data_IF_217199132906
#
_entry.id   IF_217199132906
#
_cell.length_a   1.000
_cell.length_b   1.000
_cell.length_c   1.000
_cell.angle_alpha   90.00
_cell.angle_beta   90.00
_cell.angle_gamma   90.00
#
_symmetry.space_group_name_H-M   'P 1'
#
loop_
_entity.id
_entity.type
_entity.pdbx_description
1 polymer ?
#
# COMPACT_ATOMS: atom_id res chain seq x y z
N UNK A 1 -53.38 -41.10 -13.89
CA UNK A 1 -53.09 -39.73 -13.54
C UNK A 1 -52.52 -39.45 -12.03
N UNK A 2 -51.29 -40.52 -12.11
CA UNK A 2 -49.36 -40.39 -11.29
C UNK A 2 -48.56 -40.38 -11.61
N UNK A 3 -48.51 -40.28 -12.88
CA UNK A 3 -47.17 -40.05 -13.63
C UNK A 3 -46.62 -38.28 -13.80
N UNK A 4 -47.63 -37.60 -13.50
CA UNK A 4 -47.36 -36.51 -13.46
C UNK A 4 -46.61 -35.34 -12.37
N UNK A 5 -46.76 -36.21 -11.08
CA UNK A 5 -46.53 -35.56 -10.11
C UNK A 5 -44.53 -36.06 -9.43
N UNK A 6 -44.19 -37.02 -10.18
CA UNK A 6 -42.87 -37.36 -9.79
C UNK A 6 -41.73 -36.29 -10.88
N UNK A 7 -42.36 -35.69 -11.66
CA UNK A 7 -41.29 -34.70 -12.58
C UNK A 7 -41.18 -33.34 -12.00
N UNK A 8 -41.83 -32.48 -10.87
CA UNK A 8 -41.81 -31.46 -10.45
C UNK A 8 -40.80 -31.37 -9.42
N UNK A 9 -40.82 -33.04 -8.41
CA UNK A 9 -39.97 -32.94 -7.04
C UNK A 9 -38.03 -32.97 -7.63
N UNK A 10 -37.85 -33.68 -8.46
CA UNK A 10 -36.36 -33.47 -9.50
C UNK A 10 -35.70 -32.15 -9.66
N UNK A 11 -36.65 -31.48 -10.05
CA UNK A 11 -36.08 -29.93 -10.71
C UNK A 11 -35.70 -29.57 -9.37
N UNK A 12 -36.99 -29.21 -8.08
CA UNK A 12 -36.37 -27.99 -7.09
C UNK A 12 -34.69 -29.05 -6.52
N UNK A 13 -35.04 -30.15 -6.39
CA UNK A 13 -34.03 -30.90 -5.74
C UNK A 13 -32.23 -30.23 -6.44
N UNK A 14 -32.25 -30.86 -8.22
CA UNK A 14 -31.26 -30.53 -8.42
C UNK A 14 -31.01 -28.70 -7.93
N UNK A 15 -31.97 -27.99 -8.25
CA UNK A 15 -32.07 -26.67 -7.93
C UNK A 15 -30.92 -26.22 -6.63
N UNK A 16 -31.82 -26.96 -5.12
CA UNK A 16 -31.09 -26.99 -4.24
C UNK A 16 -29.80 -27.67 -4.28
N UNK A 17 -29.57 -28.63 -5.11
CA UNK A 17 -28.34 -28.92 -5.18
C UNK A 17 -26.75 -28.03 -5.77
N UNK A 18 -27.53 -27.28 -6.46
CA UNK A 18 -26.83 -26.43 -7.55
C UNK A 18 -26.60 -24.92 -6.75
N UNK A 19 -27.27 -24.65 -5.85
CA UNK A 19 -27.41 -23.63 -5.25
C UNK A 19 -26.40 -24.02 -4.04
N UNK A 20 -26.60 -25.09 -3.12
CA UNK A 20 -25.92 -25.34 -1.96
C UNK A 20 -24.21 -25.59 -2.62
N UNK A 21 -24.06 -26.33 -3.95
CA UNK A 21 -22.72 -26.65 -4.16
C UNK A 21 -21.91 -25.18 -4.79
N UNK A 22 -22.88 -24.09 -5.57
CA UNK A 22 -22.46 -23.09 -5.40
C UNK A 22 -22.09 -22.13 -4.32
N UNK A 23 -22.67 -22.06 -3.56
CA UNK A 23 -22.99 -21.52 -2.16
C UNK A 23 -21.27 -21.94 -1.66
N UNK A 24 -21.05 -23.39 -1.49
CA UNK A 24 -19.99 -23.93 -1.26
C UNK A 24 -18.61 -23.56 -1.27
N UNK A 25 -18.86 -23.48 -2.87
CA UNK A 25 -17.63 -22.92 -3.51
C UNK A 25 -17.13 -21.41 -3.00
N UNK A 26 -18.01 -21.14 -3.35
CA UNK A 26 -18.05 -19.56 -2.68
C UNK A 26 -17.55 -19.40 -1.36
N UNK A 27 -18.20 -19.89 -0.28
CA UNK A 27 -17.48 -20.01 1.10
C UNK A 27 -16.25 -20.71 1.01
N UNK A 28 -15.51 -21.43 0.49
CA UNK A 28 -14.71 -21.81 0.23
C UNK A 28 -13.29 -20.85 0.24
N UNK A 29 -13.81 -20.66 -1.04
CA UNK A 29 -13.10 -19.14 -1.69
C UNK A 29 -13.01 -17.67 -0.56
N UNK A 30 -13.90 -17.46 -0.28
CA UNK A 30 -14.10 -16.54 0.66
C UNK A 30 -13.11 -16.81 1.95
N UNK A 31 -13.31 -18.20 2.58
CA UNK A 31 -12.64 -18.93 3.34
C UNK A 31 -10.79 -18.68 2.99
N UNK A 32 -10.33 -19.05 2.05
CA UNK A 32 -9.28 -19.23 1.70
C UNK A 32 -8.78 -17.82 1.23
N UNK A 33 -9.58 -16.79 1.17
CA UNK A 33 -9.28 -15.28 1.18
C UNK A 33 -8.60 -14.78 2.38
N UNK A 34 -10.04 -15.21 3.52
CA UNK A 34 -9.58 -14.73 4.74
C UNK A 34 -8.54 -15.48 5.32
N UNK A 35 -8.40 -16.32 5.17
CA UNK A 35 -6.75 -17.04 5.62
C UNK A 35 -5.41 -16.66 5.36
N UNK A 36 -5.68 -15.77 4.17
CA UNK A 36 -4.57 -15.40 3.24
C UNK A 36 -3.89 -14.00 3.41
N UNK A 37 -4.92 -13.39 3.31
CA UNK A 37 -5.08 -11.53 3.85
C UNK A 37 -5.77 -11.43 5.00
N UNK A 38 -6.51 -12.66 5.74
CA UNK A 38 -6.91 -11.74 7.38
C UNK A 38 -5.62 -11.43 8.64
N UNK A 39 -4.78 -12.08 8.12
CA UNK A 39 -3.63 -11.78 9.41
C UNK A 39 -2.87 -10.17 8.86
N UNK A 40 -2.74 -10.01 7.79
CA UNK A 40 -2.49 -8.45 6.89
C UNK A 40 -3.59 -7.51 7.39
N UNK A 41 -4.47 -7.65 6.93
CA UNK A 41 -5.76 -7.04 7.02
C UNK A 41 -6.09 -6.44 8.64
N UNK A 42 -6.19 -7.55 9.45
CA UNK A 42 -5.91 -7.32 11.05
C UNK A 42 -4.68 -6.60 11.83
N UNK A 43 -3.61 -6.97 11.04
CA UNK A 43 -2.61 -6.02 11.66
C UNK A 43 -2.92 -4.45 11.24
N UNK A 44 -2.72 -4.23 9.81
CA UNK A 44 -3.28 -3.17 9.32
C UNK A 44 -4.88 -2.19 10.07
N UNK A 45 -5.89 -3.04 10.39
CA UNK A 45 -6.69 -2.49 11.04
C UNK A 45 -6.17 -1.99 12.48
N UNK A 46 -5.77 -2.66 13.54
CA UNK A 46 -5.22 -2.10 14.39
C UNK A 46 -4.22 -1.05 14.93
N UNK A 47 -3.25 -1.30 13.33
CA UNK A 47 -2.13 -0.09 13.60
C UNK A 47 -3.29 1.54 12.96
N UNK A 48 -4.45 1.25 12.59
CA UNK A 48 -4.89 2.44 12.11
C UNK A 48 -4.43 2.67 10.57
N UNK A 49 -3.78 2.03 9.83
CA UNK A 49 -3.03 1.91 8.78
C UNK A 49 -4.73 1.53 7.60
N UNK A 50 -6.15 1.89 7.64
CA UNK A 50 -7.43 1.67 7.21
C UNK A 50 -7.61 1.79 5.35
N UNK A 51 -6.51 -0.09 5.05
CA UNK A 51 -6.38 -0.58 3.65
C UNK A 51 -7.81 -1.48 3.59
N UNK A 52 -8.77 -1.23 2.88
CA UNK A 52 -10.13 -2.04 2.34
C UNK A 52 -9.22 -3.93 2.59
N UNK A 53 -10.23 -4.85 2.72
CA UNK A 53 -9.69 -6.18 2.28
C UNK A 53 -9.91 -6.56 0.56
N UNK A 54 -10.92 -5.80 0.04
CA UNK A 54 -11.08 -6.08 -1.38
C UNK A 54 -9.81 -4.95 -2.28
N UNK A 55 -9.28 -3.84 -1.50
CA UNK A 55 -7.65 -3.56 -2.07
C UNK A 55 -6.99 -4.29 -1.77
N UNK A 56 -6.67 -5.09 -0.93
CA UNK A 56 -5.86 -5.71 -1.09
C UNK A 56 -5.99 -6.96 -1.80
N UNK A 57 -6.64 -7.45 -1.73
CA UNK A 57 -7.69 -9.06 -3.12
C UNK A 57 -6.92 -7.98 -4.33
N UNK A 58 -7.60 -6.84 -4.60
CA UNK A 58 -7.22 -6.14 -6.41
C UNK A 58 -5.31 -5.93 -6.50
N UNK A 59 -4.86 -5.60 -5.03
CA UNK A 59 -3.53 -5.28 -5.33
C UNK A 59 -2.83 -6.41 -5.60
N UNK A 60 -3.30 -7.93 -5.32
CA UNK A 60 -2.32 -9.08 -5.89
C UNK A 60 -2.84 -9.84 -7.02
N UNK A 61 -4.04 -8.71 -7.95
CA UNK A 61 -4.22 -9.00 -9.34
C UNK A 61 -3.09 -8.49 -10.09
N UNK A 62 -2.86 -7.29 -9.12
CA UNK A 62 -1.65 -6.06 -10.34
C UNK A 62 -0.41 -6.73 -9.63
N UNK A 63 -0.11 -7.80 -9.10
CA UNK A 63 1.26 -7.97 -8.72
C UNK A 63 1.90 -6.88 -7.73
N UNK A 64 1.40 -6.20 -6.71
CA UNK A 64 2.03 -5.74 -6.19
C UNK A 64 2.27 -6.28 -4.68
N UNK A 65 3.36 -5.99 -4.45
CA UNK A 65 3.64 -6.76 -2.47
C UNK A 65 3.03 -6.21 -1.67
N UNK A 66 1.86 -6.69 -1.10
CA UNK A 66 0.53 -6.29 -0.26
C UNK A 66 1.44 -5.91 1.23
N UNK A 67 2.86 -7.16 1.27
CA UNK A 67 3.50 -7.00 2.60
C UNK A 67 4.15 -5.27 3.04
N UNK A 68 4.91 -5.17 1.86
CA UNK A 68 5.56 -3.84 1.36
C UNK A 68 4.89 -2.49 1.61
N UNK A 69 3.81 -2.99 1.01
CA UNK A 69 2.49 -2.30 1.18
C UNK A 69 1.86 -1.53 2.03
N UNK A 70 1.61 -2.82 3.21
CA UNK A 70 1.13 -2.33 4.04
C UNK A 70 1.85 -2.09 5.43
N UNK A 71 3.31 -2.21 5.18
CA UNK A 71 4.41 -1.59 5.83
C UNK A 71 4.53 -0.26 5.77
N UNK A 72 4.54 -0.09 4.77
CA UNK A 72 5.13 1.58 4.18
C UNK A 72 3.60 2.02 5.44
N UNK A 73 2.31 1.72 4.70
CA UNK A 73 1.05 2.51 5.34
C UNK A 73 1.37 2.74 6.53
N UNK A 74 1.77 1.54 7.48
CA UNK A 74 1.72 1.18 8.82
C UNK A 74 2.80 1.99 9.22
N UNK A 75 4.51 2.40 8.47
CA UNK A 75 5.30 3.43 9.09
C UNK A 75 4.89 4.63 8.91
N UNK A 76 3.73 5.14 8.16
CA UNK A 76 3.57 6.33 7.68
C UNK A 76 2.49 6.95 8.62
N UNK A 77 1.43 6.24 8.78
CA UNK A 77 0.65 6.20 10.14
C UNK A 77 1.41 6.79 11.55
N UNK A 78 2.34 5.44 11.98
CA UNK A 78 2.97 5.59 12.88
C UNK A 78 4.19 7.12 13.27
N UNK A 79 4.44 7.43 11.76
CA UNK A 79 5.26 8.77 11.61
C UNK A 79 4.61 9.72 11.95
N UNK A 80 2.95 9.96 11.90
CA UNK A 80 1.81 10.78 12.12
C UNK A 80 1.89 11.57 10.53
N UNK A 81 2.71 11.08 9.20
CA UNK A 81 2.51 11.43 8.17
C UNK A 81 1.25 11.73 7.73
N UNK A 82 0.69 12.65 6.99
CA UNK A 82 -0.08 13.41 5.91
C UNK A 82 -0.84 11.67 5.23
N UNK A 83 -2.12 10.97 5.82
CA UNK A 83 -2.75 9.68 4.75
C UNK A 83 -4.07 9.74 4.85
N UNK A 84 -4.46 9.01 3.97
CA UNK A 84 -6.22 8.98 3.63
C UNK A 84 -6.97 9.08 4.92
N UNK A 85 -6.01 7.92 6.14
CA UNK A 85 -6.58 7.79 7.03
C UNK A 85 -6.70 8.93 7.92
N UNK A 86 -5.79 10.10 8.05
CA UNK A 86 -5.82 11.05 9.27
C UNK A 86 -5.96 12.53 8.25
N UNK A 87 -5.47 12.50 6.84
CA UNK A 87 -6.01 13.42 5.81
C UNK A 87 -7.63 14.26 6.20
N UNK A 88 -7.80 15.46 6.69
CA UNK A 88 -9.02 16.12 6.81
C UNK A 88 -9.18 16.45 4.78
N UNK A 89 -10.48 16.50 4.45
CA UNK A 89 -10.68 17.19 3.33
C UNK A 89 -10.26 18.14 2.65
N UNK A 90 -9.63 19.22 3.04
CA UNK A 90 -8.83 20.40 2.31
C UNK A 90 -7.13 19.53 2.31
N UNK A 91 -6.66 18.65 2.80
CA UNK A 91 -5.63 18.61 2.37
C UNK A 91 -5.00 17.16 1.33
N UNK A 92 -6.59 16.72 0.81
CA UNK A 92 -6.21 15.89 -0.30
C UNK A 92 -5.46 16.13 -1.59
N UNK A 93 -5.51 17.57 -1.34
CA UNK A 93 -4.45 18.16 -2.93
C UNK A 93 -3.14 18.54 -2.52
N UNK A 94 -2.57 18.20 -1.28
CA UNK A 94 -1.53 18.29 -0.87
C UNK A 94 -0.34 17.18 -1.40
N UNK A 95 0.22 17.36 -2.26
CA UNK A 95 1.49 16.64 -2.51
C UNK A 95 2.45 15.87 -1.17
N UNK A 96 2.44 16.29 -0.10
CA UNK A 96 2.62 15.39 0.91
C UNK A 96 2.00 14.29 0.97
N UNK A 97 0.93 14.04 0.82
CA UNK A 97 -0.64 12.74 1.40
C UNK A 97 0.41 11.49 0.56
N UNK A 98 0.59 10.76 1.48
CA UNK A 98 1.22 9.15 1.82
C UNK A 98 -0.77 8.27 1.06
N UNK A 99 -1.05 8.49 -0.20
CA UNK A 99 -2.04 7.51 -0.34
C UNK A 99 -1.62 6.16 -1.00
N UNK A 100 -2.52 4.97 -0.89
CA UNK A 100 -2.16 3.83 -1.30
C UNK A 100 -2.16 3.71 -2.56
N UNK A 101 -3.23 4.75 -3.35
CA UNK A 101 -2.88 4.96 -4.85
C UNK A 101 -1.41 5.42 -5.28
N UNK A 102 -0.99 6.70 -4.64
CA UNK A 102 0.63 7.28 -5.22
C UNK A 102 1.68 5.84 -4.63
N UNK A 103 1.88 5.31 -3.85
CA UNK A 103 2.58 4.12 -3.37
C UNK A 103 2.50 2.78 -4.61
N UNK A 104 1.31 2.58 -4.72
CA UNK A 104 1.11 1.36 -6.09
C UNK A 104 1.64 1.59 -7.29
N UNK A 105 1.09 3.37 -7.62
CA UNK A 105 1.92 3.67 -8.95
C UNK A 105 3.34 3.79 -8.58
N UNK A 106 3.88 3.79 -7.52
CA UNK A 106 5.55 4.12 -7.44
C UNK A 106 6.03 2.91 -7.73
N UNK A 107 5.16 2.10 -6.97
CA UNK A 107 5.71 0.79 -6.94
C UNK A 107 5.98 -0.26 -8.63
N UNK A 108 4.87 -0.09 -9.08
CA UNK A 108 4.84 -0.40 -10.29
C UNK A 108 5.48 0.52 -11.30
N UNK A 109 6.10 1.42 -11.01
CA UNK A 109 7.15 2.23 -11.72
C UNK A 109 8.58 1.72 -11.45
N UNK A 110 8.45 0.86 -10.29
CA UNK A 110 9.87 0.18 -10.52
C UNK A 110 10.81 0.57 -9.17
N UNK A 111 9.91 1.93 -8.55
CA UNK A 111 10.72 2.43 -7.29
C UNK A 111 10.10 1.33 -5.78
N UNK A 112 11.08 1.72 -4.84
CA UNK A 112 11.35 0.96 -3.47
C UNK A 112 9.96 2.16 -2.29
N UNK A 113 8.71 1.47 -2.17
CA UNK A 113 7.67 2.25 -1.59
C UNK A 113 8.31 2.31 -0.13
N UNK A 114 9.22 1.19 0.11
CA UNK A 114 9.43 1.54 1.64
C UNK A 114 10.74 2.74 1.88
N UNK A 115 11.57 2.98 0.92
CA UNK A 115 12.63 3.51 1.09
C UNK A 115 12.07 5.34 0.73
N UNK A 116 11.08 5.23 0.03
CA UNK A 116 10.51 6.70 -0.09
C UNK A 116 9.70 6.85 0.90
N UNK A 117 9.01 6.22 1.62
CA UNK A 117 8.31 6.17 2.81
C UNK A 117 9.31 6.32 4.35
N UNK A 118 10.70 5.71 4.52
CA UNK A 118 11.51 5.77 5.68
C UNK A 118 11.86 7.31 4.75
N UNK A 119 12.52 7.78 3.70
CA UNK A 119 13.18 9.27 3.91
C UNK A 119 11.47 10.58 3.95
N UNK A 120 10.10 10.34 3.65
CA UNK A 120 9.47 11.18 4.16
C UNK A 120 9.26 11.31 5.99
N UNK A 121 9.43 9.81 6.25
CA UNK A 121 9.54 10.01 8.03
C UNK A 121 11.01 10.68 8.48
N UNK A 122 11.99 10.52 7.85
CA UNK A 122 13.59 11.52 8.27
C UNK A 122 12.79 12.42 8.12
N UNK A 123 12.70 13.06 6.98
CA UNK A 123 12.38 14.55 6.56
C UNK A 123 11.17 15.22 8.16
N UNK A 124 10.17 14.27 7.99
CA UNK A 124 9.26 14.70 8.80
C UNK A 124 9.79 15.28 10.33
N UNK A 125 10.58 13.97 11.01
CA UNK A 125 11.37 14.25 12.33
C UNK A 125 12.39 15.65 12.11
N UNK A 126 13.22 15.53 10.71
CA UNK A 126 13.84 17.21 10.52
C UNK A 126 13.63 18.18 10.65
N UNK A 127 12.19 18.21 9.91
CA UNK A 127 11.64 19.67 9.97
C UNK A 127 11.69 20.05 8.16
N UNK A 128 11.46 18.97 7.64
CA UNK A 128 12.33 19.02 6.53
C UNK A 128 10.92 18.75 5.49
N UNK A 129 10.15 19.81 4.28
CA UNK A 129 9.22 19.77 3.76
C UNK A 129 9.56 18.88 2.60
N UNK A 130 9.23 17.83 2.67
CA UNK A 130 9.30 17.21 1.77
C UNK A 130 7.86 16.62 0.98
N UNK A 131 7.69 16.39 -0.22
CA UNK A 131 7.02 15.85 -1.00
C UNK A 131 7.17 14.85 -1.60
N UNK A 132 6.03 13.87 -1.64
CA UNK A 132 5.87 12.82 -2.06
C UNK A 132 6.21 12.17 -3.58
N UNK A 133 6.15 13.04 -4.33
CA UNK A 133 6.18 13.31 -5.43
C UNK A 133 7.99 13.41 -5.81
N UNK A 134 8.13 14.31 -4.69
CA UNK A 134 9.73 14.65 -4.80
C UNK A 134 10.64 13.40 -4.75
N UNK A 135 10.02 12.54 -3.31
CA UNK A 135 10.63 11.73 -2.57
C UNK A 135 11.36 10.49 -3.99
N UNK A 136 9.80 10.09 -4.60
CA UNK A 136 9.52 9.09 -5.79
C UNK A 136 10.47 9.57 -6.62
N UNK A 137 10.36 10.55 -7.39
CA UNK A 137 11.19 10.74 -8.06
C UNK A 137 12.51 11.16 -8.11
N UNK A 138 13.53 10.94 -7.08
CA UNK A 138 14.21 11.08 -6.74
C UNK A 138 14.68 9.10 -6.53
N UNK A 139 13.99 8.47 -5.87
CA UNK A 139 14.06 7.29 -5.73
C UNK A 139 13.95 6.64 -7.28
N UNK A 140 13.22 6.72 -7.94
CA UNK A 140 13.21 6.66 -9.37
C UNK A 140 14.84 6.76 -10.39
N UNK A 141 15.00 8.10 -10.03
CA UNK A 141 16.40 8.28 -10.62
C UNK A 141 17.31 7.49 -10.24
N UNK A 142 17.01 6.55 -9.33
CA UNK A 142 17.89 5.57 -8.35
C UNK A 142 19.13 5.92 -7.48
N UNK A 143 18.21 7.41 -7.24
CA UNK A 143 19.61 8.13 -6.01
C UNK A 143 19.25 7.31 -4.60
N UNK A 144 19.69 7.75 -3.41
CA UNK A 144 19.05 7.17 -1.94
C UNK A 144 18.67 8.92 -1.84
N UNK A 145 16.81 8.44 -1.53
CA UNK A 145 16.24 9.64 -1.15
C UNK A 145 16.68 9.96 0.83
N UNK A 146 16.70 9.24 1.58
CA UNK A 146 17.40 9.19 2.33
C UNK A 146 18.73 9.84 2.83
N UNK A 147 19.73 9.64 2.02
CA UNK A 147 21.37 10.47 1.76
C UNK A 147 20.93 11.65 1.69
N UNK A 148 20.16 11.93 0.55
CA UNK A 148 19.85 13.23 0.11
C UNK A 148 19.16 13.80 1.52
N UNK A 149 18.16 13.52 2.07
CA UNK A 149 17.76 14.35 3.12
C UNK A 149 18.74 14.10 4.48
N UNK A 150 19.50 13.37 4.51
CA UNK A 150 20.81 13.25 5.64
C UNK A 150 21.69 14.27 5.26
N UNK A 151 21.83 14.64 4.21
CA UNK A 151 23.22 15.76 3.35
C UNK A 151 22.36 17.14 3.29
N UNK A 152 20.76 17.22 3.37
CA UNK A 152 20.22 18.89 3.81
C UNK A 152 20.15 19.20 5.38
N UNK A 153 20.25 18.21 6.01
CA UNK A 153 20.55 18.39 7.74
C UNK A 153 21.93 18.45 7.82
N UNK A 154 22.80 17.41 7.64
CA UNK A 154 24.06 17.60 8.00
C UNK A 154 24.90 17.71 6.54
N UNK A 155 25.26 19.45 5.91
CA UNK A 155 25.41 19.30 4.89
C UNK A 155 27.45 19.26 4.75
N UNK A 156 27.49 18.09 3.87
CA UNK A 156 29.17 17.71 4.06
C UNK A 156 29.42 18.87 3.74
N UNK A 157 30.72 19.37 4.06
CA UNK A 157 31.69 20.48 3.59
C UNK A 157 32.54 20.04 2.44
N UNK A 158 32.60 20.04 1.31
CA UNK A 158 33.46 19.61 0.40
C UNK A 158 34.77 20.78 0.31
N UNK A 159 36.03 20.25 0.93
CA UNK A 159 37.08 20.81 0.56
C UNK A 159 37.53 21.24 -0.61
N UNK A 160 37.32 21.89 -1.26
CA UNK A 160 38.09 22.12 -2.65
C UNK A 160 39.27 22.77 -2.63
N UNK A 161 40.56 21.60 -2.82
CA UNK A 161 41.94 22.58 -2.51
C UNK A 161 41.82 23.91 -3.83
N UNK A 162 41.92 25.13 -2.93
CA UNK A 162 42.55 26.24 -3.33
C UNK A 162 44.01 26.17 -4.30
N UNK A 163 43.60 26.54 -5.60
CA UNK A 163 44.20 26.32 -6.73
C UNK A 163 45.20 27.32 -6.83
N UNK A 164 45.66 28.21 -6.11
CA UNK A 164 46.49 29.06 -5.77
C UNK A 164 47.65 28.58 -4.66
N UNK A 165 47.35 27.65 -3.95
CA UNK A 165 48.35 27.21 -2.46
C UNK A 165 49.28 25.53 -3.19
N UNK A 166 48.97 25.15 -4.42
CA UNK A 166 49.93 24.68 -4.92
C UNK A 166 51.19 24.74 -6.16
N UNK A 167 51.52 26.36 -5.93
CA UNK A 167 52.59 26.62 -6.77
C UNK A 167 53.67 26.11 -5.66
#
# INVERSE_FOLDING_TARGET
MEHIIGLEGGGFEVFLFVILGFGGIVGLVVFIIALKYGALWFEGFNCGARIGLLELVTMGFRQVDQKSMMRAKIQAVQANLPTEANARGDTVLDGRIVTTKRLEAHYLAGGNILRVVESLVAANSAGIDLEFDQAAAIDLAGRDVVDAVRTSVEPKVIHCPDPERSG
#
